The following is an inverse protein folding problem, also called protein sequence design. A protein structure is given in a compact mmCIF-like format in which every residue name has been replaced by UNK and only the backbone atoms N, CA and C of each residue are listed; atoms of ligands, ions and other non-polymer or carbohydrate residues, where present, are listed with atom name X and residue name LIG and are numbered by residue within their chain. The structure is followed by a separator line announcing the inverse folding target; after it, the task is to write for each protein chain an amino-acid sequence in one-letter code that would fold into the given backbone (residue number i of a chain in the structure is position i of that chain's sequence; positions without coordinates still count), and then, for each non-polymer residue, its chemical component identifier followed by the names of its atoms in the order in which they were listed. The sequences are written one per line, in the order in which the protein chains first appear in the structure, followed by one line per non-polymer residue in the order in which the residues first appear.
data_IF_116439007401
#
_entry.id   IF_116439007401
#
_cell.length_a   1.000
_cell.length_b   1.000
_cell.length_c   1.000
_cell.angle_alpha   90.00
_cell.angle_beta   90.00
_cell.angle_gamma   90.00
#
_symmetry.space_group_name_H-M   'P 1'
#
loop_
_entity.id
_entity.type
_entity.pdbx_description
1 polymer ?
#
# COMPACT_ATOMS: atom_id res chain seq x y z
N UNK A 1 33.88 -26.90 2.58
CA UNK A 1 32.71 -26.71 2.15
C UNK A 1 31.36 -26.84 2.44
N UNK A 2 30.32 -26.69 2.86
CA UNK A 2 29.05 -27.04 3.43
C UNK A 2 27.86 -26.55 2.27
N UNK A 3 27.18 -27.24 1.65
CA UNK A 3 26.03 -26.55 0.25
C UNK A 3 25.26 -27.62 0.41
N UNK A 4 24.05 -26.92 0.20
CA UNK A 4 22.47 -27.21 0.17
C UNK A 4 22.32 -28.33 -1.31
N UNK A 5 21.54 -29.26 -1.41
CA UNK A 5 21.01 -29.81 -2.68
C UNK A 5 20.48 -28.06 -3.24
N UNK A 6 19.46 -28.45 -4.66
CA UNK A 6 19.03 -27.68 -5.24
C UNK A 6 18.01 -27.73 -4.71
N UNK A 7 16.82 -26.17 -4.07
CA UNK A 7 16.21 -25.52 -3.49
C UNK A 7 15.00 -24.48 -5.07
N UNK A 8 14.22 -24.96 -4.57
CA UNK A 8 12.92 -24.35 -5.43
C UNK A 8 11.85 -23.49 -4.19
N UNK A 9 11.93 -22.04 -5.00
CA UNK A 9 10.74 -21.70 -4.10
C UNK A 9 9.98 -20.51 -5.54
N UNK A 10 8.69 -20.75 -5.54
CA UNK A 10 8.16 -19.53 -5.69
C UNK A 10 8.44 -18.23 -4.44
N UNK A 11 7.80 -16.98 -4.49
CA UNK A 11 7.43 -16.21 -3.76
C UNK A 11 5.85 -16.23 -3.67
N UNK A 12 5.03 -16.42 -2.47
CA UNK A 12 3.79 -16.03 -1.99
C UNK A 12 3.97 -14.56 -2.02
N UNK A 13 2.99 -13.88 -2.72
CA UNK A 13 2.72 -12.67 -2.53
C UNK A 13 2.78 -11.95 -1.29
N UNK A 14 3.37 -10.47 -1.19
CA UNK A 14 3.69 -10.51 0.25
C UNK A 14 4.86 -10.82 1.20
N UNK A 15 5.62 -11.91 0.74
CA UNK A 15 6.10 -12.49 1.51
C UNK A 15 7.73 -12.46 0.87
N UNK A 16 8.59 -12.52 1.86
CA UNK A 16 10.15 -12.78 1.54
C UNK A 16 10.73 -13.95 1.75
N UNK A 17 11.41 -14.43 1.13
CA UNK A 17 12.17 -15.65 1.11
C UNK A 17 13.36 -15.30 2.15
N UNK A 18 13.90 -15.94 3.24
CA UNK A 18 14.51 -16.13 4.31
C UNK A 18 15.81 -16.81 4.27
N UNK A 19 16.96 -16.61 4.25
CA UNK A 19 17.64 -17.62 5.03
C UNK A 19 18.25 -17.50 6.81
N UNK A 20 17.56 -18.36 7.80
CA UNK A 20 17.85 -18.29 8.89
C UNK A 20 18.77 -19.43 9.58
N UNK A 21 19.87 -19.25 10.20
CA UNK A 21 21.39 -20.22 10.49
C UNK A 21 21.07 -19.35 12.42
N UNK A 22 21.83 -20.37 12.49
CA UNK A 22 22.96 -20.10 14.19
C UNK A 22 24.42 -19.78 13.73
N UNK A 23 24.96 -19.28 14.20
CA UNK A 23 26.52 -19.32 14.17
C UNK A 23 27.42 -18.89 15.13
N UNK A 24 28.91 -19.86 15.48
CA UNK A 24 29.45 -20.21 16.34
C UNK A 24 30.78 -19.60 16.01
N UNK A 25 31.58 -18.88 16.77
CA UNK A 25 33.28 -19.17 16.56
C UNK A 25 33.89 -19.18 17.96
N UNK A 26 34.56 -20.38 18.09
CA UNK A 26 35.73 -21.01 19.13
C UNK A 26 37.21 -20.13 18.08
N UNK A 27 37.34 -18.66 19.20
CA UNK A 27 38.84 -17.99 18.06
C UNK A 27 39.56 -18.56 18.83
N UNK A 28 41.32 -18.96 18.53
CA UNK A 28 42.09 -19.21 18.90
C UNK A 28 43.17 -17.74 18.96
N UNK A 29 42.90 -16.85 17.99
CA UNK A 29 43.90 -15.74 17.82
C UNK A 29 43.31 -14.96 16.80
N UNK A 30 42.67 -13.64 17.19
CA UNK A 30 42.23 -12.59 16.57
C UNK A 30 43.34 -12.13 15.76
N UNK A 31 43.42 -12.98 14.18
CA UNK A 31 44.05 -12.41 13.22
C UNK A 31 43.34 -11.40 12.54
N UNK A 32 41.65 -11.45 12.24
CA UNK A 32 40.76 -11.09 11.05
C UNK A 32 41.23 -11.74 9.83
N UNK A 33 42.00 -12.99 9.92
CA UNK A 33 42.52 -13.75 8.68
C UNK A 33 42.18 -14.98 8.36
N UNK A 34 40.66 -15.46 9.14
CA UNK A 34 40.05 -16.63 9.00
C UNK A 34 38.64 -15.95 8.77
N UNK A 35 37.91 -16.82 7.94
CA UNK A 35 36.49 -16.16 7.34
C UNK A 35 35.63 -17.64 7.40
N UNK A 36 33.95 -16.94 7.80
CA UNK A 36 32.89 -18.08 7.37
C UNK A 36 31.98 -16.97 6.43
N UNK A 37 32.43 -17.58 5.22
CA UNK A 37 31.44 -16.73 3.87
C UNK A 37 30.37 -17.69 3.73
N UNK A 38 29.14 -17.17 3.54
CA UNK A 38 27.85 -17.82 3.07
C UNK A 38 27.58 -17.15 2.04
N UNK A 39 27.02 -18.07 1.21
CA UNK A 39 27.01 -17.90 -0.59
C UNK A 39 25.24 -18.04 -0.94
N UNK A 40 24.71 -17.64 -1.94
CA UNK A 40 23.55 -18.14 -2.23
C UNK A 40 23.67 -18.34 -3.78
N UNK A 41 22.99 -19.54 -4.81
CA UNK A 41 23.36 -19.89 -5.90
C UNK A 41 21.55 -19.09 -6.51
N UNK A 42 21.92 -18.41 -7.67
CA UNK A 42 21.27 -18.83 -8.58
C UNK A 42 21.63 -17.87 -9.79
N UNK A 43 20.54 -17.90 -11.13
CA UNK A 43 21.39 -17.72 -12.55
C UNK A 43 22.62 -18.06 -12.93
N UNK A 44 23.00 -19.42 -12.71
CA UNK A 44 24.21 -19.99 -13.04
C UNK A 44 25.39 -19.70 -12.04
N UNK A 45 25.49 -18.55 -11.04
CA UNK A 45 26.02 -17.82 -10.30
C UNK A 45 26.03 -17.61 -9.04
N UNK A 46 27.41 -17.65 -8.00
CA UNK A 46 27.22 -17.61 -6.73
C UNK A 46 27.39 -16.11 -6.15
N UNK A 47 26.16 -15.60 -5.49
CA UNK A 47 26.29 -14.23 -4.97
C UNK A 47 26.52 -14.30 -3.55
N UNK A 48 27.57 -13.66 -3.12
CA UNK A 48 28.10 -13.28 -1.25
C UNK A 48 26.69 -12.57 -0.57
N UNK A 49 26.72 -13.41 0.57
CA UNK A 49 25.44 -13.08 1.39
C UNK A 49 25.69 -12.42 2.97
N UNK A 50 26.83 -12.90 2.99
CA UNK A 50 27.65 -12.23 4.90
C UNK A 50 28.84 -12.66 4.52
N UNK A 51 29.84 -11.88 5.50
CA UNK A 51 31.15 -13.04 5.65
C UNK A 51 31.38 -12.35 7.20
N UNK A 52 31.89 -13.50 7.81
CA UNK A 52 32.09 -13.18 9.35
C UNK A 52 33.43 -13.57 9.37
N UNK A 53 34.27 -12.88 10.05
CA UNK A 53 35.77 -13.09 10.51
C UNK A 53 36.31 -13.34 11.97
N UNK A 54 37.56 -13.90 12.45
CA UNK A 54 37.96 -14.47 13.15
C UNK A 54 38.66 -13.18 13.89
N UNK A 55 38.05 -11.92 14.38
CA UNK A 55 38.18 -10.69 15.22
C UNK A 55 38.43 -10.94 16.78
N UNK A 56 37.30 -11.99 17.06
CA UNK A 56 37.06 -12.40 18.21
C UNK A 56 36.20 -13.62 18.80
N UNK A 57 36.07 -14.48 19.49
CA UNK A 57 34.89 -15.47 19.79
C UNK A 57 33.86 -15.04 19.78
N UNK A 58 32.75 -15.30 18.66
CA UNK A 58 31.64 -15.12 18.67
C UNK A 58 30.63 -16.70 19.65
N UNK A 59 29.89 -16.17 20.80
CA UNK A 59 28.91 -17.13 21.52
C UNK A 59 28.02 -17.17 20.58
N UNK A 60 26.95 -18.59 20.00
CA UNK A 60 25.67 -19.20 19.30
C UNK A 60 24.85 -17.64 19.25
N UNK A 61 24.63 -16.92 18.29
CA UNK A 61 23.89 -16.40 17.46
C UNK A 61 22.73 -16.97 16.66
N UNK A 62 21.56 -16.23 16.70
CA UNK A 62 21.04 -16.35 15.08
C UNK A 62 21.12 -15.33 14.38
N UNK A 63 20.98 -15.71 12.80
CA UNK A 63 20.97 -14.43 12.23
C UNK A 63 19.94 -14.95 10.94
N UNK A 64 19.13 -14.16 10.18
CA UNK A 64 18.27 -14.18 9.50
C UNK A 64 18.75 -13.37 8.22
N UNK A 65 19.05 -13.44 6.68
CA UNK A 65 18.90 -12.43 5.56
C UNK A 65 18.14 -13.28 4.50
N UNK A 66 17.80 -11.84 4.09
CA UNK A 66 16.81 -11.98 2.56
C UNK A 66 17.41 -12.23 1.60
N UNK A 67 16.98 -13.64 1.07
CA UNK A 67 16.87 -13.94 -0.18
C UNK A 67 16.09 -13.84 -1.47
N UNK A 68 15.42 -12.98 -1.13
CA UNK A 68 14.33 -12.97 -2.12
C UNK A 68 14.88 -12.57 -3.70
N UNK A 69 16.29 -12.22 -3.63
CA UNK A 69 16.09 -12.20 -5.86
C UNK A 69 16.31 -13.45 -6.20
N UNK A 70 16.83 -14.75 -5.09
CA UNK A 70 16.92 -16.33 -5.61
C UNK A 70 15.54 -16.79 -5.72
N UNK A 71 14.12 -16.05 -5.48
CA UNK A 71 12.77 -16.94 -5.74
C UNK A 71 12.57 -16.84 -7.10
N UNK A 72 11.53 -17.64 -7.41
CA UNK A 72 11.40 -18.06 -8.79
C UNK A 72 12.35 -18.87 -9.34
N UNK A 73 13.63 -18.69 -8.65
CA UNK A 73 14.87 -19.70 -9.73
C UNK A 73 15.15 -20.61 -8.75
N UNK A 74 15.86 -21.92 -9.60
CA UNK A 74 16.29 -22.80 -9.16
C UNK A 74 17.18 -21.93 -7.94
N UNK A 75 17.55 -22.54 -6.83
CA UNK A 75 18.77 -22.02 -5.83
C UNK A 75 19.32 -23.28 -4.62
N UNK A 76 20.74 -22.59 -4.19
CA UNK A 76 21.75 -23.33 -3.74
C UNK A 76 22.11 -22.33 -2.47
N UNK A 77 22.24 -22.86 -1.62
CA UNK A 77 23.37 -22.31 0.23
C UNK A 77 24.38 -23.14 -0.06
N UNK A 78 25.09 -22.13 0.32
CA UNK A 78 26.36 -23.03 0.90
C UNK A 78 27.46 -21.84 2.09
N UNK A 79 27.72 -22.80 2.43
CA UNK A 79 29.23 -22.07 4.18
C UNK A 79 30.18 -22.42 3.78
N UNK A 80 31.57 -21.64 3.59
CA UNK A 80 32.96 -21.81 3.41
C UNK A 80 33.35 -21.03 4.44
N UNK A 81 34.29 -21.82 5.14
CA UNK A 81 35.53 -21.41 6.13
C UNK A 81 36.73 -21.42 5.12
N UNK A 82 37.68 -20.16 4.85
CA UNK A 82 38.17 -19.95 4.61
C UNK A 82 39.74 -19.13 5.19
N UNK A 83 40.58 -19.12 5.08
CA UNK A 83 41.58 -17.95 5.51
C UNK A 83 43.07 -18.42 5.41
N UNK A 84 43.90 -17.66 6.01
CA UNK A 84 45.38 -18.00 5.71
C UNK A 84 45.57 -19.26 6.72
N UNK A 85 45.55 -19.05 7.83
CA UNK A 85 46.03 -20.47 8.92
C UNK A 85 44.68 -20.98 9.75
N UNK A 86 44.66 -21.95 9.16
CA UNK A 86 43.00 -22.71 9.89
C UNK A 86 43.89 -22.89 11.70
N UNK A 87 44.60 -22.96 12.21
CA UNK A 87 45.05 -23.32 13.33
C UNK A 87 45.27 -22.12 14.33
N UNK A 88 44.68 -20.44 13.74
CA UNK A 88 43.98 -19.47 14.26
C UNK A 88 42.82 -19.68 14.81
N UNK A 89 41.87 -20.53 14.38
CA UNK A 89 40.45 -20.87 14.93
C UNK A 89 40.27 -21.89 15.64
N UNK A 90 39.70 -22.33 16.56
CA UNK A 90 39.21 -23.82 17.21
C UNK A 90 38.36 -24.56 16.46
N UNK A 91 37.29 -23.83 15.69
CA UNK A 91 36.08 -23.84 14.51
C UNK A 91 35.13 -22.73 14.15
N UNK A 92 34.57 -23.01 13.21
CA UNK A 92 33.25 -22.34 13.17
C UNK A 92 32.40 -23.37 13.38
N UNK A 93 31.16 -22.81 13.90
CA UNK A 93 29.72 -23.96 14.12
C UNK A 93 28.95 -22.99 13.49
N UNK A 94 28.01 -24.11 12.77
CA UNK A 94 26.85 -23.51 11.98
C UNK A 94 25.55 -24.84 12.57
N UNK A 95 24.65 -24.11 12.63
CA UNK A 95 23.46 -25.03 12.97
C UNK A 95 21.66 -24.29 12.78
N UNK A 96 21.03 -25.16 13.13
CA UNK A 96 19.50 -24.63 12.64
C UNK A 96 18.96 -23.75 11.78
N UNK A 97 19.52 -24.47 10.28
CA UNK A 97 20.06 -24.45 8.69
C UNK A 97 18.46 -23.90 8.66
N UNK A 98 17.41 -22.78 8.20
CA UNK A 98 16.31 -23.51 7.62
C UNK A 98 16.51 -21.61 6.63
N UNK A 99 15.92 -22.31 5.41
CA UNK A 99 15.19 -21.83 4.42
C UNK A 99 13.29 -21.83 4.64
N UNK A 100 12.69 -20.31 5.01
CA UNK A 100 11.19 -20.25 4.13
C UNK A 100 11.01 -19.21 4.30
N UNK A 101 9.70 -19.08 3.95
CA UNK A 101 8.86 -17.95 3.53
C UNK A 101 8.39 -17.07 4.70
N UNK A 102 8.28 -15.51 4.74
CA UNK A 102 7.97 -14.80 5.64
C UNK A 102 6.86 -13.84 5.01
N UNK A 103 5.72 -13.84 5.27
CA UNK A 103 4.40 -13.40 4.80
C UNK A 103 4.70 -11.65 5.67
N UNK A 104 4.87 -10.39 5.00
CA UNK A 104 4.91 -9.18 5.88
C UNK A 104 4.18 -8.74 6.60
N UNK A 105 4.60 -7.90 7.73
CA UNK A 105 3.62 -7.67 8.52
C UNK A 105 2.76 -5.96 8.10
N UNK A 106 1.99 -5.45 8.87
CA UNK A 106 1.26 -4.20 9.15
C UNK A 106 2.66 -3.20 9.47
N UNK A 107 2.16 -1.83 8.51
CA UNK A 107 3.17 -0.75 9.10
C UNK A 107 2.31 0.38 9.87
N UNK A 108 3.12 1.52 10.51
CA UNK A 108 2.63 2.45 10.98
C UNK A 108 1.82 2.15 11.80
N UNK A 109 1.31 1.31 13.04
CA UNK A 109 0.74 1.62 14.10
C UNK A 109 0.57 2.34 14.61
N UNK A 110 -0.70 2.85 14.54
CA UNK A 110 -0.82 4.08 15.72
C UNK A 110 -2.56 4.41 16.79
N UNK A 111 -2.58 5.48 17.19
CA UNK A 111 -3.84 5.27 17.98
C UNK A 111 -4.07 6.78 18.18
N UNK A 112 -5.78 6.82 17.80
CA UNK A 112 -6.42 8.21 18.59
C UNK A 112 -7.32 7.97 19.58
N UNK A 113 -7.06 8.95 20.31
CA UNK A 113 -8.02 8.87 21.64
C UNK A 113 -9.66 9.24 21.44
N UNK A 114 -10.32 8.53 21.26
CA UNK A 114 -11.61 8.98 20.71
C UNK A 114 -12.87 9.41 21.56
N UNK A 115 -12.42 9.75 22.76
CA UNK A 115 -13.13 9.91 24.30
C UNK A 115 -11.97 9.61 25.53
N UNK A 116 -12.99 9.67 26.58
CA UNK A 116 -12.46 9.30 28.03
C UNK A 116 -11.58 8.26 27.77
N UNK A 117 -12.49 6.93 27.37
CA UNK A 117 -11.85 5.41 27.42
C UNK A 117 -11.84 4.73 25.83
N UNK A 118 -11.87 5.68 24.98
CA UNK A 118 -12.08 4.99 23.33
C UNK A 118 -11.16 5.00 22.77
N UNK A 119 -10.52 4.04 21.75
CA UNK A 119 -9.23 3.95 21.71
C UNK A 119 -9.66 3.79 20.18
N UNK A 120 -8.94 4.66 18.82
CA UNK A 120 -9.25 4.44 17.65
C UNK A 120 -8.00 3.78 17.26
N UNK A 121 -7.25 2.62 17.20
CA UNK A 121 -6.33 2.03 16.22
C UNK A 121 -6.25 2.01 14.89
N UNK A 122 -5.26 2.82 14.61
CA UNK A 122 -4.80 2.71 12.78
C UNK A 122 -3.22 1.94 12.63
N UNK A 123 -3.61 1.62 11.22
CA UNK A 123 -2.34 0.89 10.80
C UNK A 123 -2.51 1.16 8.98
N UNK A 124 -1.07 1.08 8.26
CA UNK A 124 -1.08 1.02 6.85
C UNK A 124 -1.10 -0.51 7.18
N UNK A 125 -1.18 -0.87 5.81
CA UNK A 125 -1.21 -2.29 5.29
C UNK A 125 0.76 -3.03 5.18
N UNK A 126 0.59 -4.46 4.99
CA UNK A 126 1.99 -4.78 4.64
C UNK A 126 2.51 -4.09 3.35
N UNK A 127 3.56 -3.59 2.95
CA UNK A 127 4.26 -3.39 1.89
C UNK A 127 4.28 -4.59 1.27
N UNK A 128 3.48 -4.69 0.45
CA UNK A 128 3.68 -6.40 -0.66
C UNK A 128 4.97 -5.76 -1.70
N UNK A 129 6.00 -6.12 -1.96
CA UNK A 129 6.16 -5.91 -3.33
C UNK A 129 5.78 -6.66 -4.32
N UNK A 130 4.97 -7.28 -4.32
CA UNK A 130 3.88 -8.22 -5.05
C UNK A 130 2.29 -7.89 -4.61
N UNK A 131 1.70 -7.65 -5.41
CA UNK A 131 0.18 -6.66 -5.16
C UNK A 131 -0.54 -7.77 -4.80
N UNK A 132 -1.79 -6.98 -3.92
CA UNK A 132 -3.23 -7.98 -2.92
C UNK A 132 -3.94 -9.30 -3.39
N UNK A 133 -4.52 -9.82 -2.75
CA UNK A 133 -5.14 -10.73 -2.55
C UNK A 133 -6.87 -10.57 -3.53
N UNK A 134 -7.29 -11.08 -4.48
CA UNK A 134 -8.85 -10.84 -5.12
C UNK A 134 -8.04 -10.74 -6.26
N UNK A 135 -9.21 -11.33 -7.81
CA UNK A 135 -8.92 -11.69 -8.78
C UNK A 135 -8.65 -10.10 -9.52
N UNK A 136 -7.18 -10.17 -10.26
CA UNK A 136 -6.97 -8.78 -11.32
C UNK A 136 -7.99 -8.05 -11.94
N UNK A 137 -9.14 -7.61 -11.89
CA UNK A 137 -10.10 -6.96 -13.02
C UNK A 137 -9.32 -5.56 -13.84
N UNK A 138 -9.41 -5.76 -14.89
CA UNK A 138 -9.78 -4.42 -15.57
C UNK A 138 -10.98 -3.50 -15.62
N UNK A 139 -11.36 -2.28 -15.19
CA UNK A 139 -12.28 -1.63 -15.54
C UNK A 139 -12.11 -0.51 -16.69
N UNK A 140 -12.94 0.12 -17.94
CA UNK A 140 -12.58 0.80 -19.18
C UNK A 140 -13.74 0.93 -19.21
N UNK A 141 -14.41 2.23 -19.49
CA UNK A 141 -14.97 2.86 -20.41
C UNK A 141 -15.13 3.45 -21.33
N UNK A 142 -14.11 3.67 -22.55
CA UNK A 142 -13.57 3.92 -23.57
C UNK A 142 -14.22 2.92 -24.21
N UNK A 143 -14.49 3.42 -25.73
CA UNK A 143 -15.25 2.41 -26.66
C UNK A 143 -14.77 2.30 -27.73
N UNK A 144 -13.46 3.43 -28.62
CA UNK A 144 -13.63 3.75 -29.94
C UNK A 144 -11.79 2.84 -29.62
N UNK A 145 -11.67 2.70 -30.69
CA UNK A 145 -10.33 2.24 -31.38
C UNK A 145 -9.20 2.92 -31.11
N UNK A 146 -8.07 2.69 -30.39
CA UNK A 146 -7.21 4.11 -30.03
C UNK A 146 -5.90 3.87 -31.46
N UNK A 147 -5.96 3.47 -32.41
CA UNK A 147 -5.25 2.89 -33.16
C UNK A 147 -5.75 3.73 -34.41
N UNK A 148 -6.83 4.53 -34.84
CA UNK A 148 -7.84 4.78 -35.47
C UNK A 148 -8.48 6.24 -35.24
N UNK A 149 -8.96 6.17 -34.12
CA UNK A 149 -9.67 7.38 -33.26
C UNK A 149 -8.61 8.15 -32.35
N UNK A 150 -8.53 8.82 -32.21
CA UNK A 150 -7.18 9.70 -31.36
C UNK A 150 -7.36 11.17 -31.66
N UNK A 151 -8.21 11.52 -30.30
CA UNK A 151 -7.95 12.92 -29.92
C UNK A 151 -7.38 13.68 -28.59
N UNK A 152 -7.69 14.45 -28.14
CA UNK A 152 -6.64 15.08 -26.58
C UNK A 152 -6.96 16.58 -27.13
N UNK A 153 -6.63 16.81 -25.49
CA UNK A 153 -6.62 18.40 -25.65
C UNK A 153 -5.11 18.82 -25.23
N UNK A 154 -5.17 20.00 -25.23
CA UNK A 154 -3.84 20.55 -25.68
C UNK A 154 -3.83 20.70 -23.91
N UNK A 155 -2.65 20.70 -23.47
CA UNK A 155 -2.52 20.00 -21.85
C UNK A 155 -1.63 21.56 -20.96
N UNK A 156 -1.61 21.97 -19.59
CA UNK A 156 -1.08 22.61 -18.64
C UNK A 156 -0.58 22.25 -17.75
N UNK A 157 0.69 22.69 -17.07
CA UNK A 157 0.64 22.38 -15.79
C UNK A 157 -0.67 22.58 -14.88
N UNK A 158 -0.23 22.05 -13.92
CA UNK A 158 -1.36 22.12 -12.64
C UNK A 158 -3.08 22.19 -13.41
N UNK A 159 -2.88 21.16 -14.61
CA UNK A 159 -4.17 20.71 -15.08
C UNK A 159 -4.29 19.26 -14.84
N UNK A 160 -5.22 18.87 -15.06
CA UNK A 160 -5.26 17.05 -14.70
C UNK A 160 -6.63 16.32 -15.77
N UNK A 161 -6.60 15.46 -16.20
CA UNK A 161 -7.14 14.60 -16.98
C UNK A 161 -7.23 13.30 -16.61
N UNK A 162 -8.31 12.81 -16.62
CA UNK A 162 -8.66 11.30 -16.19
C UNK A 162 -10.04 10.67 -15.96
N UNK A 163 -10.27 9.71 -16.06
CA UNK A 163 -12.04 9.07 -15.72
C UNK A 163 -12.18 8.33 -13.95
N UNK A 164 -13.37 9.03 -13.98
CA UNK A 164 -14.07 8.59 -12.86
C UNK A 164 -14.82 6.80 -12.91
N UNK A 165 -14.39 6.19 -12.05
CA UNK A 165 -14.75 4.92 -12.06
C UNK A 165 -15.74 4.82 -10.99
N UNK A 166 -17.04 3.79 -10.67
CA UNK A 166 -17.48 3.45 -9.87
C UNK A 166 -17.03 1.94 -9.67
N UNK A 167 -16.94 2.20 -7.83
CA UNK A 167 -16.22 1.07 -7.40
C UNK A 167 -17.38 0.33 -6.72
N UNK A 168 -19.09 0.98 -6.36
CA UNK A 168 -20.02 0.08 -5.79
C UNK A 168 -20.06 -0.99 -5.52
N UNK A 169 -20.07 -1.64 -6.94
CA UNK A 169 -20.08 -3.42 -6.80
C UNK A 169 -18.55 -3.86 -5.94
N UNK A 170 -17.55 -3.39 -5.93
CA UNK A 170 -16.34 -4.24 -5.35
C UNK A 170 -16.25 -3.13 -4.39
N UNK A 171 -16.79 -3.57 -3.11
CA UNK A 171 -16.37 -2.71 -1.46
C UNK A 171 -14.76 -3.30 -1.14
N UNK A 172 -14.38 -4.37 -1.66
CA UNK A 172 -13.37 -4.79 -1.05
C UNK A 172 -11.79 -4.15 -2.29
N UNK A 173 -12.52 -3.54 -3.33
CA UNK A 173 -11.65 -3.14 -3.98
C UNK A 173 -10.00 -2.64 -3.63
N UNK A 174 -8.66 -3.45 -4.24
CA UNK A 174 -7.80 -2.81 -4.16
C UNK A 174 -7.29 -1.81 -5.35
N UNK A 175 -7.25 -0.91 -5.37
CA UNK A 175 -6.74 -0.15 -6.82
C UNK A 175 -5.11 -0.66 -7.00
N UNK A 176 -5.08 -1.16 -8.18
CA UNK A 176 -3.84 -1.59 -8.27
C UNK A 176 -3.14 -1.33 -9.67
N UNK A 177 -3.23 -1.05 -10.08
CA UNK A 177 -2.08 -0.31 -11.74
C UNK A 177 -3.28 0.26 -12.43
N UNK A 178 -3.09 1.24 -13.54
CA UNK A 178 -3.83 1.79 -14.30
C UNK A 178 -2.99 1.50 -15.29
N UNK A 179 -3.54 1.58 -16.77
CA UNK A 179 -3.38 1.71 -18.20
C UNK A 179 -3.63 2.84 -18.92
N UNK A 180 -3.11 3.23 -19.29
CA UNK A 180 -3.19 5.00 -20.57
C UNK A 180 -2.97 5.07 -21.79
N UNK A 181 -3.15 5.75 -22.38
CA UNK A 181 -3.00 5.73 -24.02
C UNK A 181 -2.64 7.29 -24.27
N UNK A 182 -1.49 8.11 -24.44
CA UNK A 182 -0.97 9.17 -25.04
C UNK A 182 -0.88 9.22 -26.81
N UNK A 183 -1.22 10.55 -27.01
CA UNK A 183 -1.00 10.62 -28.57
C UNK A 183 -0.80 11.93 -28.99
N UNK A 184 1.05 12.10 -28.99
CA UNK A 184 2.13 13.79 -29.09
C UNK A 184 1.15 14.35 -30.12
N UNK A 185 1.03 15.82 -29.49
CA UNK A 185 0.65 16.75 -30.93
C UNK A 185 2.18 16.95 -31.82
N UNK A 186 2.97 16.08 -32.75
CA UNK A 186 3.93 15.85 -33.18
C UNK A 186 5.21 16.35 -32.49
N UNK A 187 5.13 16.39 -31.31
CA UNK A 187 6.33 16.64 -30.45
C UNK A 187 6.81 15.43 -30.07
N UNK A 188 7.76 14.44 -30.53
CA UNK A 188 8.44 13.09 -29.41
C UNK A 188 8.95 13.46 -28.41
N UNK A 189 8.86 12.22 -27.38
CA UNK A 189 9.35 12.83 -26.45
C UNK A 189 9.47 11.56 -25.44
N UNK A 190 10.29 11.46 -24.42
CA UNK A 190 9.43 10.93 -22.91
C UNK A 190 9.03 12.29 -21.94
N UNK A 191 7.88 11.93 -21.62
CA UNK A 191 7.39 12.82 -20.81
C UNK A 191 6.90 12.84 -19.35
N UNK A 192 6.98 13.78 -18.37
CA UNK A 192 6.71 12.95 -17.15
C UNK A 192 4.95 13.47 -16.87
N UNK A 193 4.71 13.30 -15.68
CA UNK A 193 3.28 12.72 -15.56
C UNK A 193 3.11 12.78 -13.99
N UNK A 194 2.10 13.09 -13.40
CA UNK A 194 1.75 12.43 -11.85
C UNK A 194 0.25 11.78 -12.08
N UNK A 195 0.08 11.20 -11.07
CA UNK A 195 -1.20 10.33 -11.45
C UNK A 195 -1.57 10.96 -9.73
N UNK A 196 -3.13 11.56 -9.76
CA UNK A 196 -3.86 11.82 -8.52
C UNK A 196 -4.80 10.99 -8.20
N UNK A 197 -5.04 10.36 -7.30
CA UNK A 197 -6.37 9.17 -6.85
C UNK A 197 -6.84 9.91 -5.97
N UNK A 198 -8.29 10.15 -6.21
CA UNK A 198 -9.20 10.95 -5.62
C UNK A 198 -10.38 10.44 -5.41
N UNK A 199 -10.92 10.65 -4.04
CA UNK A 199 -12.44 10.13 -3.26
C UNK A 199 -13.52 11.10 -4.31
N UNK A 200 -14.34 10.79 -4.86
CA UNK A 200 -14.83 11.46 -6.13
C UNK A 200 -16.13 12.43 -5.45
N UNK A 201 -16.82 11.34 -4.41
CA UNK A 201 -17.89 12.13 -3.91
C UNK A 201 -17.34 13.27 -2.93
N UNK A 202 -16.39 13.14 -2.36
CA UNK A 202 -15.85 14.25 -1.22
C UNK A 202 -14.99 15.58 -1.61
N UNK A 203 -14.13 14.64 -3.42
CA UNK A 203 -13.02 15.51 -3.50
C UNK A 203 -11.49 15.64 -2.89
N UNK A 204 -11.77 14.71 -1.82
CA UNK A 204 -10.40 14.48 -1.32
C UNK A 204 -9.39 13.59 -1.86
N UNK A 205 -8.58 14.14 -2.17
CA UNK A 205 -7.24 13.76 -2.58
C UNK A 205 -6.45 11.83 -1.74
N UNK A 206 -6.51 10.73 -2.37
CA UNK A 206 -6.06 9.51 -1.80
C UNK A 206 -4.77 9.81 -1.36
N UNK A 207 -4.35 9.80 -2.57
CA UNK A 207 -2.47 9.53 -3.05
C UNK A 207 -2.35 10.55 -4.46
N UNK A 208 -1.07 11.14 -4.43
CA UNK A 208 -0.68 11.72 -5.21
C UNK A 208 0.64 10.74 -5.86
N UNK A 209 0.68 10.57 -6.86
CA UNK A 209 1.79 9.13 -7.48
C UNK A 209 2.82 9.87 -8.36
N UNK A 210 4.28 9.64 -8.77
CA UNK A 210 5.02 9.96 -9.48
C UNK A 210 5.73 11.06 -9.26
N UNK A 211 6.66 11.91 -9.73
CA UNK A 211 6.31 11.57 -11.43
C UNK A 211 6.62 10.41 -12.10
N UNK A 212 5.96 10.19 -12.45
CA UNK A 212 6.35 8.86 -14.01
C UNK A 212 6.87 9.26 -15.07
N UNK A 213 7.64 8.80 -15.71
CA UNK A 213 7.98 9.21 -17.39
C UNK A 213 7.04 8.10 -18.33
N UNK A 214 6.99 8.81 -19.51
CA UNK A 214 6.82 7.47 -20.71
C UNK A 214 7.89 7.05 -21.38
N UNK A 215 7.08 5.70 -21.82
CA UNK A 215 8.06 5.06 -22.10
C UNK A 215 8.07 4.75 -23.65
N UNK A 216 7.47 5.99 -24.55
CA UNK A 216 7.60 6.04 -26.15
C UNK A 216 6.48 6.96 -26.58
N UNK A 217 6.41 7.03 -27.61
CA UNK A 217 5.26 8.66 -28.60
C UNK A 217 4.20 7.48 -28.62
N UNK A 218 3.01 7.92 -28.20
CA UNK A 218 1.74 7.90 -29.50
C UNK A 218 1.14 6.48 -29.00
N UNK A 219 1.37 5.83 -28.04
CA UNK A 219 1.54 4.47 -27.40
C UNK A 219 0.69 4.48 -26.30
N UNK A 220 -0.07 2.99 -25.56
CA UNK A 220 -0.31 2.75 -24.43
C UNK A 220 1.15 2.89 -23.36
N UNK A 221 1.07 3.24 -21.87
CA UNK A 221 1.55 2.80 -20.79
C UNK A 221 0.38 2.27 -20.36
N UNK A 222 1.42 0.75 -19.70
CA UNK A 222 0.78 -0.20 -18.69
C UNK A 222 1.49 -0.68 -18.09
N UNK A 223 0.20 -1.21 -17.07
CA UNK A 223 0.87 -1.46 -16.07
C UNK A 223 1.06 -0.27 -14.82
N UNK A 224 0.86 0.99 -14.77
CA UNK A 224 1.33 1.95 -13.78
C UNK A 224 1.21 1.71 -12.43
N UNK A 225 1.75 1.72 -11.79
CA UNK A 225 1.39 0.58 -10.36
C UNK A 225 0.98 1.98 -9.86
N UNK A 226 -0.31 1.76 -9.13
CA UNK A 226 -1.13 2.80 -8.02
C UNK A 226 -0.83 2.56 -6.53
N UNK A 227 0.40 1.44 -6.37
CA UNK A 227 0.61 1.42 -5.01
C UNK A 227 -0.13 0.87 -4.12
N UNK A 228 -1.24 -0.18 -5.10
CA UNK A 228 -1.93 -1.13 -4.34
C UNK A 228 -2.92 -0.50 -3.47
N UNK A 229 -4.09 0.57 -3.57
CA UNK A 229 -4.61 1.48 -2.51
C UNK A 229 -5.92 0.49 -1.68
N UNK A 230 -5.98 0.43 -0.93
CA UNK A 230 -7.17 -0.05 -0.60
C UNK A 230 -8.07 0.78 0.62
N UNK A 231 -8.93 0.30 0.76
CA UNK A 231 -10.30 0.88 1.26
C UNK A 231 -10.98 2.13 0.79
N UNK A 232 -11.04 1.97 -0.59
CA UNK A 232 -11.85 2.88 -1.32
C UNK A 232 -12.56 2.03 -2.38
N UNK A 233 -12.32 0.80 -2.28
CA UNK A 233 -13.63 0.02 -2.95
C UNK A 233 -15.18 0.34 -2.35
N UNK A 234 -15.94 0.24 -3.52
CA UNK A 234 -17.76 0.88 -2.67
C UNK A 234 -18.53 2.53 -3.07
N UNK A 235 -16.83 3.13 -3.69
CA UNK A 235 -17.51 4.08 -3.78
C UNK A 235 -17.35 4.51 -5.54
N UNK A 236 -17.11 6.29 -5.77
CA UNK A 236 -16.58 6.66 -7.10
C UNK A 236 -14.97 7.18 -6.28
N UNK A 237 -13.99 6.44 -7.64
CA UNK A 237 -12.82 6.74 -7.49
C UNK A 237 -12.30 7.79 -8.99
N UNK A 238 -11.54 8.40 -8.69
CA UNK A 238 -11.37 9.24 -9.19
C UNK A 238 -9.78 9.23 -9.86
N UNK A 239 -9.74 9.14 -11.02
CA UNK A 239 -7.63 8.70 -11.50
C UNK A 239 -7.39 9.54 -12.42
N UNK A 240 -6.79 10.51 -12.69
CA UNK A 240 -6.05 11.81 -13.12
C UNK A 240 -4.82 11.83 -13.09
N UNK A 241 -4.71 12.47 -14.42
CA UNK A 241 -3.26 12.32 -15.08
C UNK A 241 -2.99 13.80 -15.03
N UNK A 242 -1.91 14.01 -15.05
CA UNK A 242 -1.52 15.72 -14.21
C UNK A 242 0.31 15.49 -15.51
N UNK A 243 0.20 16.57 -16.53
CA UNK A 243 1.76 16.33 -17.38
C UNK A 243 2.24 17.54 -16.44
N UNK A 244 3.77 17.06 -16.88
CA UNK A 244 4.56 17.94 -16.08
C UNK A 244 5.81 18.19 -16.99
N UNK A 245 5.82 17.78 -18.38
CA UNK A 245 7.01 18.06 -19.17
C UNK A 245 6.31 19.28 -20.18
N UNK A 246 8.15 20.00 -21.58
CA UNK A 246 7.49 20.77 -22.34
C UNK A 246 7.61 21.71 -21.78
N UNK A 247 6.31 22.36 -21.74
CA UNK A 247 6.13 23.88 -20.48
C UNK A 247 4.95 24.02 -19.94
N UNK A 248 4.89 25.25 -19.22
CA UNK A 248 3.72 25.39 -18.66
C UNK A 248 2.49 25.46 -19.20
N UNK A 249 2.68 26.21 -20.21
CA UNK A 249 0.87 26.35 -21.25
C UNK A 249 0.94 25.40 -22.51
N UNK A 250 1.84 24.12 -22.48
CA UNK A 250 1.87 23.46 -23.55
C UNK A 250 2.70 21.97 -22.92
N UNK A 251 1.58 21.29 -22.13
CA UNK A 251 2.18 20.15 -21.39
C UNK A 251 2.18 18.98 -22.19
N UNK A 252 3.30 18.12 -21.68
CA UNK A 252 3.33 16.49 -22.15
C UNK A 252 2.85 15.76 -21.07
N UNK A 253 2.79 14.17 -21.27
CA UNK A 253 2.58 14.08 -22.34
C UNK A 253 0.67 14.45 -22.44
N UNK A 254 0.23 14.35 -24.07
CA UNK A 254 -1.10 14.70 -24.25
C UNK A 254 -1.94 13.30 -24.14
N UNK A 255 -2.53 13.21 -23.29
CA UNK A 255 -3.55 12.09 -23.33
C UNK A 255 -4.78 11.51 -23.99
N UNK A 256 -4.67 10.63 -24.22
CA UNK A 256 -5.93 10.40 -25.48
C UNK A 256 -6.90 10.18 -25.16
N UNK A 257 -8.28 10.30 -26.02
CA UNK A 257 -9.56 10.36 -26.14
C UNK A 257 -10.16 9.87 -27.19
N UNK A 258 -10.86 9.18 -27.49
CA UNK A 258 -11.58 8.52 -28.85
C UNK A 258 -12.58 9.15 -29.60
N UNK A 259 -12.82 10.92 -29.52
CA UNK A 259 -13.78 11.48 -30.14
C UNK A 259 -14.94 11.08 -30.20
N UNK A 260 -15.38 10.09 -29.57
CA UNK A 260 -16.92 9.61 -29.26
C UNK A 260 -17.67 10.06 -28.19
N UNK A 261 -18.70 10.41 -28.17
CA UNK A 261 -18.93 10.55 -26.26
C UNK A 261 -18.72 11.86 -25.69
N UNK A 262 -18.44 11.84 -24.43
CA UNK A 262 -18.10 10.83 -23.46
C UNK A 262 -19.22 9.94 -23.06
N UNK A 263 -19.31 8.74 -23.48
CA UNK A 263 -20.29 7.58 -23.22
C UNK A 263 -19.65 7.07 -21.65
N UNK A 264 -18.63 7.84 -20.90
CA UNK A 264 -18.35 7.23 -19.37
C UNK A 264 -18.29 8.68 -18.49
N UNK A 265 -17.44 8.74 -17.77
CA UNK A 265 -16.64 9.73 -17.36
C UNK A 265 -15.76 10.23 -16.90
N UNK A 266 -15.22 10.43 -18.89
CA UNK A 266 -14.29 11.44 -18.38
C UNK A 266 -14.14 13.02 -18.48
N UNK A 267 -13.27 13.22 -17.52
CA UNK A 267 -13.20 14.83 -16.79
C UNK A 267 -11.62 15.13 -16.72
N UNK A 268 -11.63 16.58 -16.93
CA UNK A 268 -10.96 17.67 -16.73
C UNK A 268 -10.98 18.75 -16.31
N UNK A 269 -9.52 19.33 -15.76
CA UNK A 269 -10.01 20.56 -14.60
C UNK A 269 -8.65 20.97 -14.24
N UNK A 270 -8.97 22.11 -13.47
CA UNK A 270 -7.32 22.98 -12.82
C UNK A 270 -7.31 22.10 -11.45
N UNK A 271 -6.12 22.05 -11.53
CA UNK A 271 -5.70 21.19 -9.77
C UNK A 271 -5.74 22.51 -8.93
N UNK A 272 -5.59 22.38 -7.61
CA UNK A 272 -6.09 21.35 -7.10
C UNK A 272 -7.57 20.74 -6.49
N UNK A 273 -8.58 21.63 -7.59
CA UNK A 273 -9.80 21.57 -7.28
C UNK A 273 -10.93 20.71 -8.10
N UNK A 274 -11.01 19.58 -7.60
CA UNK A 274 -11.58 18.46 -8.50
C UNK A 274 -13.04 18.62 -8.43
N UNK A 275 -13.79 19.34 -7.52
CA UNK A 275 -15.11 20.08 -8.00
C UNK A 275 -15.11 20.97 -9.05
N UNK A 276 -14.33 21.49 -9.70
CA UNK A 276 -14.79 22.11 -10.87
C UNK A 276 -14.62 21.87 -11.93
N UNK A 277 -14.33 20.46 -12.29
CA UNK A 277 -13.82 19.27 -13.16
C UNK A 277 -15.14 18.71 -14.21
N UNK A 278 -14.56 19.12 -15.51
CA UNK A 278 -15.62 19.13 -16.49
C UNK A 278 -16.01 18.13 -17.48
N UNK A 279 -16.84 17.72 -17.70
CA UNK A 279 -17.00 16.69 -19.16
C UNK A 279 -15.83 16.80 -19.90
N UNK A 280 -15.17 16.11 -20.44
CA UNK A 280 -14.43 15.76 -21.84
C UNK A 280 -15.75 15.99 -23.07
N UNK A 281 -14.63 17.36 -23.94
CA UNK A 281 -15.53 17.52 -25.00
C UNK A 281 -14.68 16.81 -25.78
N UNK A 282 -13.62 15.87 -26.10
CA UNK A 282 -12.89 15.16 -26.59
C UNK A 282 -13.16 13.80 -27.00
N UNK A 283 -14.07 13.56 -26.41
CA UNK A 283 -14.70 11.85 -26.05
C UNK A 283 -14.55 11.18 -24.97
N UNK A 284 -14.47 10.13 -24.62
CA UNK A 284 -14.08 9.01 -23.61
C UNK A 284 -12.09 8.91 -23.43
N UNK A 285 -11.74 9.38 -22.66
CA UNK A 285 -10.36 8.96 -22.19
C UNK A 285 -9.83 7.64 -21.97
N UNK A 286 -8.66 7.12 -23.26
CA UNK A 286 -8.25 5.89 -23.30
C UNK A 286 -7.01 5.72 -21.84
N UNK A 287 -8.34 5.43 -20.81
CA UNK A 287 -7.55 5.32 -19.35
C UNK A 287 -8.37 3.73 -19.19
N UNK A 288 -7.56 2.89 -18.44
CA UNK A 288 -8.12 2.10 -17.51
C UNK A 288 -7.47 1.40 -16.60
N UNK A 289 -8.44 1.13 -15.39
CA UNK A 289 -8.06 0.97 -14.30
C UNK A 289 -8.36 -0.65 -13.79
N UNK A 290 -6.68 -0.82 -12.95
CA UNK A 290 -7.31 -2.19 -12.91
C UNK A 290 -7.12 -2.38 -11.02
N UNK A 291 -8.64 -2.87 -10.84
CA UNK A 291 -8.74 -3.29 -9.58
C UNK A 291 -8.23 -5.36 -9.01
N UNK A 292 -7.96 -5.10 -7.80
CA UNK A 292 -8.03 -6.57 -7.13
C UNK A 292 -8.91 -6.32 -6.55
N UNK A 293 -9.89 -7.46 -6.75
CA UNK A 293 -11.20 -8.10 -5.61
C UNK A 293 -11.67 -9.26 -5.85
N UNK A 294 -12.07 -9.61 -4.38
CA UNK A 294 -12.10 -11.05 -4.12
C UNK A 294 -13.92 -10.89 -4.86
N UNK A 295 -14.84 -9.99 -5.25
CA UNK A 295 -16.20 -9.43 -5.84
C UNK A 295 -16.14 -10.24 -7.13
N UNK A 296 -16.78 -11.18 -7.48
CA UNK A 296 -16.95 -11.62 -8.94
C UNK A 296 -18.45 -10.89 -9.32
N UNK A 297 -18.61 -10.45 -10.63
CA UNK A 297 -20.08 -10.25 -11.42
C UNK A 297 -20.28 -8.99 -10.46
N UNK A 298 -20.15 -7.59 -10.98
CA UNK A 298 -20.42 -6.48 -10.17
C UNK A 298 -21.79 -6.56 -10.21
N UNK A 299 -22.58 -6.80 -9.04
CA UNK A 299 -23.52 -6.54 -9.08
C UNK A 299 -24.52 -5.82 -9.63
N UNK A 300 -25.77 -5.75 -10.61
CA UNK A 300 -26.83 -4.71 -10.98
C UNK A 300 -26.45 -3.68 -10.00
N UNK A 301 -25.75 -2.64 -10.03
CA UNK A 301 -26.11 -1.47 -9.41
C UNK A 301 -26.05 -0.84 -10.55
N UNK A 302 -27.51 0.21 -10.44
CA UNK A 302 -27.75 1.36 -11.39
C UNK A 302 -26.23 2.82 -11.87
N UNK A 303 -26.18 2.39 -12.82
CA UNK A 303 -25.16 3.16 -13.21
C UNK A 303 -24.66 4.31 -12.69
N UNK A 304 -23.70 4.74 -11.98
CA UNK A 304 -23.68 5.75 -11.08
C UNK A 304 -23.97 7.22 -12.04
N UNK A 305 -24.43 7.95 -11.59
CA UNK A 305 -25.00 9.26 -12.20
C UNK A 305 -23.71 10.39 -11.42
N UNK A 306 -22.67 11.21 -12.11
CA UNK A 306 -21.65 11.82 -11.75
C UNK A 306 -21.73 12.85 -12.38
N UNK A 307 -22.00 14.22 -11.40
CA UNK A 307 -22.54 15.73 -11.52
C UNK A 307 -21.13 16.26 -11.66
N UNK A 308 -20.65 16.62 -13.06
CA UNK A 308 -19.66 17.66 -13.65
C UNK A 308 -19.82 19.26 -13.95
N UNK A 309 -18.85 20.07 -13.12
CA UNK A 309 -18.58 21.06 -13.56
C UNK A 309 -18.97 22.12 -15.25
N UNK A 310 -18.94 23.32 -15.19
CA UNK A 310 -18.39 23.65 -16.62
C UNK A 310 -17.17 24.40 -16.55
N UNK A 311 -16.06 23.60 -17.69
CA UNK A 311 -14.76 23.84 -17.87
C UNK A 311 -14.34 25.37 -18.13
N UNK A 312 -13.11 25.08 -17.97
CA UNK A 312 -12.47 26.30 -17.75
C UNK A 312 -11.31 26.46 -18.50
N UNK A 313 -10.75 25.61 -18.80
CA UNK A 313 -9.70 24.74 -19.67
C UNK A 313 -10.01 25.25 -21.31
N UNK A 314 -8.35 25.20 -21.45
CA UNK A 314 -8.63 26.18 -23.07
C UNK A 314 -9.28 24.82 -24.35
N UNK A 315 -9.56 24.90 -25.37
CA UNK A 315 -10.70 24.42 -25.65
C UNK A 315 -9.77 23.53 -26.77
N UNK A 316 -8.47 23.96 -26.90
CA UNK A 316 -7.76 23.52 -28.51
C UNK A 316 -7.77 22.02 -28.18
N UNK A 317 -8.23 21.41 -29.01
CA UNK A 317 -8.16 19.65 -29.23
C UNK A 317 -7.60 19.51 -30.46
N UNK A 318 -6.84 17.93 -30.81
CA UNK A 318 -6.11 17.60 -31.71
C UNK A 318 -7.21 17.79 -32.86
N UNK A 319 -8.60 17.34 -32.68
CA UNK A 319 -9.64 17.24 -33.86
C UNK A 319 -10.72 18.10 -33.45
N UNK A 320 -11.42 17.66 -34.17
CA UNK A 320 -12.89 19.03 -33.67
C UNK A 320 -13.80 18.84 -32.59
N UNK A 321 -13.56 19.45 -31.67
CA UNK A 321 -14.70 19.10 -30.45
C UNK A 321 -16.08 18.67 -30.57
N UNK A 322 -16.31 17.92 -29.51
CA UNK A 322 -17.63 17.87 -29.42
C UNK A 322 -18.73 19.14 -28.83
N UNK A 323 -19.69 19.39 -29.32
CA UNK A 323 -20.36 20.44 -29.28
C UNK A 323 -21.39 20.35 -27.90
N UNK A 324 -21.93 19.32 -27.83
CA UNK A 324 -22.96 18.61 -27.23
C UNK A 324 -22.87 17.70 -26.21
N UNK A 325 -22.21 17.91 -24.82
CA UNK A 325 -22.77 17.24 -24.14
C UNK A 325 -23.53 16.81 -21.80
N UNK A 326 -23.35 16.06 -21.41
CA UNK A 326 -24.15 16.72 -20.60
C UNK A 326 -23.68 16.53 -19.39
N UNK A 327 -24.17 17.57 -18.63
CA UNK A 327 -23.24 17.91 -17.47
C UNK A 327 -23.34 17.05 -15.81
N UNK A 328 -24.08 15.91 -16.47
CA UNK A 328 -24.43 14.39 -15.68
C UNK A 328 -24.02 13.33 -16.53
N UNK A 329 -23.03 12.83 -16.20
CA UNK A 329 -22.10 11.46 -16.82
C UNK A 329 -22.87 10.35 -15.73
N UNK A 330 -23.03 9.46 -16.99
CA UNK A 330 -23.04 8.15 -16.36
C UNK A 330 -21.78 7.12 -16.50
N UNK A 331 -21.35 6.13 -15.41
CA UNK A 331 -20.54 5.09 -15.70
C UNK A 331 -20.56 4.16 -16.28
N UNK A 332 -20.30 4.22 -17.53
CA UNK A 332 -20.46 3.12 -18.22
C UNK A 332 -19.49 2.00 -18.33
N UNK A 333 -18.91 1.95 -17.64
CA UNK A 333 -18.10 0.63 -17.23
C UNK A 333 -18.00 -0.94 -17.73
N UNK A 334 -17.17 -1.13 -18.50
CA UNK A 334 -16.94 -2.84 -18.59
C UNK A 334 -15.85 -3.36 -17.76
N UNK A 335 -16.10 -4.29 -17.12
CA UNK A 335 -15.27 -5.19 -16.34
C UNK A 335 -14.83 -6.30 -17.63
N UNK A 336 -13.30 -6.41 -17.26
CA UNK A 336 -12.08 -7.17 -18.24
C UNK A 336 -11.57 -7.85 -17.08
N UNK A 337 -11.94 -9.58 -16.70
CA UNK A 337 -10.71 -10.34 -16.16
C UNK A 337 -9.44 -10.33 -16.47
N UNK A 338 -8.72 -10.41 -15.95
CA UNK A 338 -7.13 -11.01 -16.09
C UNK A 338 -6.93 -12.18 -16.51
N UNK A 339 -6.32 -12.38 -17.76
CA UNK A 339 -5.94 -13.96 -17.61
C UNK A 339 -5.89 -14.61 -16.69
N UNK A 340 -5.67 -15.72 -16.54
CA UNK A 340 -5.86 -16.84 -15.81
C UNK A 340 -4.61 -17.02 -14.71
N UNK A 341 -3.54 -16.32 -15.39
CA UNK A 341 -1.96 -16.67 -15.16
C UNK A 341 -2.02 -15.69 -14.41
N UNK A 342 -3.00 -14.26 -13.83
CA UNK A 342 -2.69 -13.23 -12.67
C UNK A 342 -3.32 -13.50 -11.34
N UNK A 343 -3.05 -14.80 -10.83
CA UNK A 343 -3.57 -15.14 -9.52
C UNK A 343 -3.21 -14.01 -8.97
N UNK A 344 -3.84 -13.54 -7.83
CA UNK A 344 -4.00 -12.79 -6.48
C UNK A 344 -3.49 -13.49 -5.72
N UNK A 345 -2.50 -13.33 -4.76
CA UNK A 345 -2.39 -13.07 -3.13
C UNK A 345 -2.06 -12.33 -2.39
N UNK A 346 -2.63 -12.33 -1.28
CA UNK A 346 -2.28 -11.96 -0.38
C UNK A 346 -3.16 -11.16 1.08
N UNK A 347 -2.86 -9.94 1.52
CA UNK A 347 -4.05 -9.79 3.04
C UNK A 347 -5.12 -10.38 2.97
N UNK A 348 -5.69 -11.31 3.97
CA UNK A 348 -7.45 -11.45 4.35
C UNK A 348 -7.88 -10.52 5.22
N UNK A 349 -7.25 -10.59 5.93
CA UNK A 349 -7.22 -9.69 7.44
C UNK A 349 -5.99 -9.36 8.35
N UNK A 350 -6.49 -8.80 9.46
CA UNK A 350 -5.78 -8.60 10.81
C UNK A 350 -6.47 -9.08 12.14
N UNK A 351 -5.04 -9.33 12.65
CA UNK A 351 -5.61 -9.80 14.59
C UNK A 351 -5.10 -8.67 15.55
N UNK A 352 -5.42 -8.23 16.10
CA UNK A 352 -4.80 -7.25 17.02
C UNK A 352 -4.49 -7.65 18.51
N UNK A 353 -3.69 -7.45 19.07
CA UNK A 353 -3.00 -8.03 20.33
C UNK A 353 -2.87 -6.77 21.32
N UNK A 354 -3.51 -6.98 22.27
CA UNK A 354 -2.65 -5.89 23.73
C UNK A 354 -2.45 -6.76 24.52
N UNK A 355 -1.43 -6.04 25.31
CA UNK A 355 -0.26 -7.19 25.90
C UNK A 355 -0.09 -8.58 25.85
N UNK A 356 -0.18 -8.54 24.50
CA UNK A 356 0.43 -10.11 24.23
C UNK A 356 -1.01 -10.59 23.79
N UNK A 357 -2.38 -10.73 24.16
CA UNK A 357 -3.27 -11.42 24.26
C UNK A 357 -4.14 -10.33 22.92
N UNK A 358 -4.52 -12.10 22.04
CA UNK A 358 -5.63 -11.10 20.74
C UNK A 358 -6.93 -10.81 21.31
N UNK A 359 -7.27 -10.04 21.05
CA UNK A 359 -8.53 -9.60 21.11
C UNK A 359 -9.59 -9.19 20.32
N UNK A 360 -9.81 -9.71 18.73
CA UNK A 360 -10.61 -9.88 17.98
C UNK A 360 -11.04 -11.40 18.04
N UNK A 361 -12.18 -11.39 17.92
CA UNK A 361 -12.80 -13.00 17.55
C UNK A 361 -12.72 -13.13 16.38
N UNK A 362 -13.42 -12.24 15.76
CA UNK A 362 -13.14 -12.26 13.67
C UNK A 362 -11.68 -11.54 13.49
N UNK A 363 -11.32 -12.17 12.33
CA UNK A 363 -10.38 -10.95 11.42
C UNK A 363 -11.23 -9.79 11.12
N UNK A 364 -10.12 -8.40 11.30
CA UNK A 364 -10.46 -7.17 11.15
C UNK A 364 -9.74 -7.31 9.60
N UNK A 365 -11.05 -6.40 8.68
CA UNK A 365 -10.70 -6.54 7.09
C UNK A 365 -10.32 -4.89 7.51
N UNK A 366 -10.20 -3.79 8.09
CA UNK A 366 -10.35 -2.96 8.21
C UNK A 366 -8.73 -2.11 8.18
N UNK A 367 -8.36 -1.33 8.21
CA UNK A 367 -7.17 -0.96 8.60
C UNK A 367 -7.16 0.17 9.92
N UNK A 368 -8.53 -0.59 10.65
CA UNK A 368 -8.39 0.25 11.40
C UNK A 368 -9.88 -0.41 12.77
N UNK A 369 -9.40 -0.53 14.24
CA UNK A 369 -9.70 -1.03 15.20
C UNK A 369 -10.24 -0.44 16.32
N UNK A 370 -11.69 -0.44 17.05
CA UNK A 370 -12.04 0.03 17.77
C UNK A 370 -12.12 -0.82 19.46
N UNK A 371 -10.82 -0.18 19.85
CA UNK A 371 -11.06 -0.76 21.46
C UNK A 371 -11.57 0.16 22.20
N UNK A 372 -13.13 -0.49 23.39
CA UNK A 372 -13.45 0.47 23.78
C UNK A 372 -13.69 0.37 25.45
N UNK A 373 -13.82 0.79 26.31
CA UNK A 373 -14.38 0.73 27.60
C UNK A 373 -12.86 0.36 28.38
N UNK A 374 -12.02 0.84 27.84
CA UNK A 374 -10.80 0.39 28.48
C UNK A 374 -10.61 1.10 29.92
N UNK A 375 -10.29 1.11 30.84
CA UNK A 375 -10.02 1.56 32.28
C UNK A 375 -8.74 1.97 32.35
N UNK A 376 -8.54 2.44 33.82
CA UNK A 376 -7.25 2.90 34.25
C UNK A 376 -6.10 2.24 33.95
N UNK A 377 -5.02 2.43 33.06
CA UNK A 377 -4.07 1.25 32.83
C UNK A 377 -3.06 1.47 31.74
N UNK A 378 -2.02 0.78 31.47
CA UNK A 378 -1.32 0.74 30.34
C UNK A 378 -1.49 0.05 29.62
N UNK A 379 -1.57 -0.13 28.43
CA UNK A 379 -1.53 -0.79 27.12
C UNK A 379 -0.96 -0.46 25.98
N UNK A 380 -0.14 -1.64 26.07
CA UNK A 380 0.22 -1.72 24.15
C UNK A 380 0.00 -2.94 23.51
N UNK A 381 -0.14 -2.06 22.30
CA UNK A 381 -0.61 -3.27 21.18
C UNK A 381 0.35 -3.46 20.23
N UNK A 382 -0.33 -4.24 19.28
CA UNK A 382 0.66 -4.98 18.04
C UNK A 382 -0.46 -5.25 16.88
N UNK A 383 -0.37 -5.19 15.73
CA UNK A 383 -1.08 -6.16 14.69
C UNK A 383 -0.68 -6.69 14.01
N UNK A 384 -1.03 -7.99 13.46
CA UNK A 384 -0.45 -8.74 12.21
C UNK A 384 -1.76 -9.00 11.92
N UNK A 385 -0.67 -8.66 10.38
CA UNK A 385 -1.68 -9.45 8.80
C UNK A 385 -1.54 -10.93 8.89
N UNK A 386 -2.51 -11.06 8.30
CA UNK A 386 -3.50 -12.71 8.31
C UNK A 386 -3.39 -13.23 6.53
N UNK A 387 -2.43 -13.71 5.99
CA UNK A 387 -2.64 -13.85 4.66
C UNK A 387 -3.77 -14.83 4.15
N UNK A 388 -3.23 -15.19 2.84
CA UNK A 388 -4.49 -16.34 2.06
C UNK A 388 -3.45 -17.72 2.41
N UNK A 389 -4.15 -18.90 2.85
CA UNK A 389 -3.58 -19.55 3.44
C UNK A 389 -3.71 -19.95 5.24
N UNK A 390 -4.33 -18.85 5.07
CA UNK A 390 -4.08 -19.05 7.01
C UNK A 390 -2.92 -18.65 7.73
N UNK A 391 -1.85 -17.71 6.85
CA UNK A 391 -0.70 -17.54 7.18
C UNK A 391 -0.58 -16.06 8.01
N UNK A 392 -0.41 -15.96 9.02
CA UNK A 392 0.09 -14.88 10.25
C UNK A 392 1.96 -14.16 10.01
N UNK A 393 1.51 -12.91 9.60
CA UNK A 393 2.88 -12.38 9.75
C UNK A 393 3.41 -12.09 11.25
N UNK A 394 4.55 -11.97 11.40
CA UNK A 394 5.06 -10.58 12.09
C UNK A 394 4.36 -9.69 12.77
N UNK A 395 4.54 -9.74 13.76
CA UNK A 395 3.86 -8.52 14.67
C UNK A 395 4.55 -7.10 13.76
N UNK A 396 3.39 -6.14 13.88
CA UNK A 396 3.77 -4.61 13.16
C UNK A 396 4.23 -4.28 14.36
N UNK A 397 5.21 -2.80 14.49
CA UNK A 397 5.65 -2.03 15.25
C UNK A 397 4.89 -2.17 16.92
N UNK A 398 5.47 -1.87 18.27
CA UNK A 398 4.14 -1.77 19.37
C UNK A 398 4.30 -0.16 19.68
N UNK A 399 2.70 -0.06 19.93
CA UNK A 399 2.87 1.50 20.52
C UNK A 399 1.61 1.11 21.68
N UNK A 400 2.17 1.96 22.29
CA UNK A 400 2.36 2.03 23.85
C UNK A 400 1.31 3.19 24.29
N UNK A 401 0.02 2.93 25.42
CA UNK A 401 -0.70 4.17 25.93
C UNK A 401 -0.90 3.76 27.07
N UNK A 402 -0.89 5.29 27.74
CA UNK A 402 -1.52 5.08 29.39
C UNK A 402 -3.69 5.93 29.32
N UNK A 403 -4.27 4.73 29.50
CA UNK A 403 -5.26 5.40 29.83
C UNK A 403 -5.60 5.70 31.19
N UNK A 404 -6.21 6.89 31.60
CA UNK A 404 -6.81 7.52 32.71
C UNK A 404 -7.90 7.80 32.47
N UNK A 405 -9.04 6.87 33.35
CA UNK A 405 -9.91 7.23 33.74
C UNK A 405 -10.61 7.36 35.29
N UNK A 406 -10.80 8.94 35.13
CA UNK A 406 -10.62 9.16 36.41
C UNK A 406 -9.60 9.99 37.23
N UNK A 407 -9.94 10.01 39.00
CA UNK A 407 -9.47 10.72 39.49
C UNK A 407 -8.53 8.99 40.57
N UNK A 408 -7.75 9.11 40.97
CA UNK A 408 -7.47 8.06 41.76
C UNK A 408 -8.33 8.48 43.28
N UNK A 409 -8.45 7.56 43.80
CA UNK A 409 -8.99 8.40 45.65
C UNK A 409 -7.50 8.50 46.15
N UNK A 410 -7.20 9.79 46.65
CA UNK A 410 -5.89 9.94 47.34
C UNK A 410 -6.11 8.86 48.41
N UNK A 411 -5.00 8.02 48.77
CA UNK A 411 -4.92 7.15 49.73
C UNK A 411 -5.07 7.59 51.46
N UNK A 412 -5.10 9.02 51.31
CA UNK A 412 -5.44 9.95 52.31
C UNK A 412 -6.79 9.46 52.53
N UNK A 413 -6.89 9.19 53.76
CA UNK A 413 -8.73 8.38 54.09
C UNK A 413 -9.66 9.92 54.55
N UNK A 414 -8.42 11.21 54.87
CA UNK A 414 -9.39 12.40 54.10
C UNK A 414 -10.13 13.14 53.20
N UNK A 415 -10.12 12.58 51.80
CA UNK A 415 -11.30 12.96 50.58
C UNK A 415 -11.52 11.89 50.10
N UNK A 416 -12.70 11.67 50.07
CA UNK A 416 -13.61 11.04 49.28
C UNK A 416 -14.23 11.45 47.80
N UNK A 417 -13.87 11.33 46.74
CA UNK A 417 -14.57 11.71 45.58
C UNK A 417 -15.79 10.21 45.06
N UNK A 418 -16.60 10.91 44.63
CA UNK A 418 -17.65 9.64 44.07
C UNK A 418 -18.95 10.69 43.24
N UNK A 419 -19.84 10.10 43.06
CA UNK A 419 -19.08 8.75 41.72
C UNK A 419 -18.18 8.89 40.81
N UNK A 420 -16.88 7.56 41.34
CA UNK A 420 -15.51 7.73 40.48
C UNK A 420 -15.93 6.15 39.53
N UNK A 421 -15.96 6.33 38.13
CA UNK A 421 -15.75 6.98 37.63
C UNK A 421 -17.09 8.27 37.69
N UNK A 422 -17.36 9.48 37.30
CA UNK A 422 -18.12 10.60 37.26
C UNK A 422 -18.40 11.24 35.75
N UNK A 423 -19.91 11.30 35.28
CA UNK A 423 -20.20 11.51 34.39
C UNK A 423 -20.44 13.34 34.16
N UNK A 424 -21.19 13.70 34.65
CA UNK A 424 -21.96 15.37 34.47
C UNK A 424 -21.57 16.03 36.12
N UNK A 425 -21.68 15.51 37.35
CA UNK A 425 -21.17 15.62 38.56
C UNK A 425 -20.49 14.92 39.27
N UNK A 426 -19.55 15.30 39.92
CA UNK A 426 -18.61 14.81 41.45
C UNK A 426 -18.70 15.18 42.37
N UNK A 427 -18.75 14.74 43.33
CA UNK A 427 -18.81 14.63 44.99
C UNK A 427 -17.83 14.87 45.47
N UNK A 428 -17.44 15.94 45.94
CA UNK A 428 -16.22 15.72 47.04
C UNK A 428 -16.14 15.80 48.95
N UNK A 429 -15.98 14.59 49.40
CA UNK A 429 -16.08 14.68 50.69
C UNK A 429 -14.80 14.91 51.53
N UNK A 430 -14.56 15.38 52.33
CA UNK A 430 -13.23 15.98 53.01
C UNK A 430 -13.65 16.13 54.15
N UNK A 431 -12.72 15.61 55.23
CA UNK A 431 -12.42 16.16 56.70
C UNK A 431 -12.05 17.51 57.19
N UNK A 432 -11.93 18.08 56.45
CA UNK A 432 -11.35 19.55 56.23
C UNK A 432 -12.01 20.68 55.29
N UNK A 433 -12.03 21.46 55.61
CA UNK A 433 -12.58 22.81 55.02
C UNK A 433 -11.63 22.98 53.30
N UNK A 434 -12.58 22.95 52.79
CA UNK A 434 -12.01 22.97 50.95
C UNK A 434 -11.82 24.40 50.95
N UNK A 435 -10.75 24.97 50.84
CA UNK A 435 -9.78 26.04 50.52
C UNK A 435 -9.89 26.67 49.31
N UNK A 436 -9.44 25.87 48.25
CA UNK A 436 -9.85 26.33 46.73
C UNK A 436 -9.88 24.80 45.96
N UNK A 437 -10.87 25.25 44.77
CA UNK A 437 -10.73 24.19 43.98
C UNK A 437 -10.68 24.87 42.69
N UNK A 438 -9.67 23.99 41.86
CA UNK A 438 -8.99 24.66 40.64
C UNK A 438 -9.43 23.45 39.84
N UNK A 439 -9.77 23.88 38.55
CA UNK A 439 -9.70 22.90 36.97
C UNK A 439 -8.54 22.73 36.84
#
# INVERSE_FOLDING_TARGET
ILESPELYSDIENCSSLKLSFDIKLDDRLATASEFMGVEVFWDSIWHPLVQYTNTASLNWITTTHNISQAAGKTFKVRFIASGANSANVYGWFIDNIHVYQEVAPPLNLDFDVTGWNWLLLSWSPPECITGPSGVLKMLKQWDGDPTSQVNGYYQAYGSAYGVVYNLAAYSDATLSKIDFHHASWGLNGSWQYKVHVVEWNTFTTIAVLGPFTTTGNDKWEVGINLGDIMGYGGGLVGIMLEPLSNSATDAYPDFTADNDGPAGVSVNGVLPDFSSFAPSTVGDFYQSLWITTALDKGKTVAAAKVNAAQSTLATQTRTAAITLFSNVLTANQKEINAPENFVSRGVIGYNIYRDGAKINSTMVTDTTYSDNGLVNGNYCFNVTAVHEGDCESPMSNEACISINVGIDNPSAQTISVYPNPARTSVNIKTSRDIRNITL
#
